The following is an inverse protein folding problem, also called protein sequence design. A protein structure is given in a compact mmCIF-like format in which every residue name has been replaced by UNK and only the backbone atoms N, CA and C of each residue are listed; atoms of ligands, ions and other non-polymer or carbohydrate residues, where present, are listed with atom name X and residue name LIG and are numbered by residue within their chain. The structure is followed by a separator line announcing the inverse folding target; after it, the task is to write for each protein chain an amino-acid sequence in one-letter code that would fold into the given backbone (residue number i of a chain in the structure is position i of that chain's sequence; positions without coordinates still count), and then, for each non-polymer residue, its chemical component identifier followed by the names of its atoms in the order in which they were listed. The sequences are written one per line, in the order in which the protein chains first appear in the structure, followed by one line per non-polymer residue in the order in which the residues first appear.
data_IF_769178288502
#
_entry.id   IF_769178288502
#
_cell.length_a   1.000
_cell.length_b   1.000
_cell.length_c   1.000
_cell.angle_alpha   90.00
_cell.angle_beta   90.00
_cell.angle_gamma   90.00
#
_symmetry.space_group_name_H-M   'P 1'
#
loop_
_entity.id
_entity.type
_entity.pdbx_description
1 polymer ?
#
# COMPACT_ATOMS: atom_id res chain seq x y z
N UNK A 1 -1.74 22.17 14.81
CA UNK A 1 -2.15 21.56 13.43
C UNK A 1 -1.36 20.23 13.37
N UNK A 2 -2.20 19.39 13.08
CA UNK A 2 -1.61 17.88 12.71
C UNK A 2 -0.79 17.74 11.21
N UNK A 3 0.31 17.98 11.59
CA UNK A 3 1.22 17.66 10.43
C UNK A 3 0.99 16.24 9.86
N UNK A 4 1.19 16.48 8.27
CA UNK A 4 0.93 15.05 7.87
C UNK A 4 2.50 14.33 7.52
N UNK A 5 2.44 13.44 7.60
CA UNK A 5 3.81 12.59 7.23
C UNK A 5 3.69 11.60 6.21
N UNK A 6 4.99 11.66 5.73
CA UNK A 6 4.83 11.06 4.03
C UNK A 6 6.42 10.34 4.44
N UNK A 7 6.28 8.75 4.15
CA UNK A 7 7.55 7.88 4.48
C UNK A 7 8.23 8.12 3.09
N UNK A 8 9.29 8.39 2.24
CA UNK A 8 9.60 8.30 1.07
C UNK A 8 11.08 7.49 1.42
N UNK A 9 11.06 6.73 -0.15
CA UNK A 9 11.68 5.50 -0.23
C UNK A 9 12.48 6.29 -1.47
N UNK A 10 13.93 6.32 -1.78
CA UNK A 10 14.66 7.19 -2.20
C UNK A 10 16.09 6.89 -2.35
N UNK A 11 16.42 6.21 -3.47
CA UNK A 11 17.92 5.93 -3.84
C UNK A 11 18.98 7.33 -3.88
N UNK A 12 18.11 8.36 -4.25
CA UNK A 12 18.86 9.73 -4.57
C UNK A 12 18.28 10.75 -4.22
N UNK A 13 18.31 11.26 -2.84
CA UNK A 13 17.50 12.59 -2.19
C UNK A 13 17.58 13.81 -3.16
N UNK A 14 18.22 14.13 -4.15
CA UNK A 14 18.23 14.89 -5.27
C UNK A 14 17.06 14.66 -6.36
N UNK A 15 16.63 13.57 -6.23
CA UNK A 15 15.97 13.20 -7.32
C UNK A 15 14.23 14.09 -6.73
N UNK A 16 14.08 14.31 -5.48
CA UNK A 16 12.89 14.59 -4.73
C UNK A 16 13.38 16.10 -4.61
N UNK A 17 14.58 16.63 -5.49
CA UNK A 17 14.37 18.20 -4.49
C UNK A 17 13.63 19.43 -5.99
N UNK A 18 12.61 18.85 -6.19
CA UNK A 18 11.75 19.84 -7.05
C UNK A 18 10.39 19.68 -6.22
N UNK A 19 10.66 18.68 -4.89
CA UNK A 19 9.29 18.74 -4.38
C UNK A 19 9.83 20.05 -3.48
N UNK A 20 9.30 21.43 -3.62
CA UNK A 20 9.12 22.78 -3.21
C UNK A 20 8.84 22.68 -1.58
N UNK A 21 9.42 23.24 -0.36
CA UNK A 21 8.65 23.59 0.82
C UNK A 21 7.21 23.92 0.26
N UNK A 22 7.15 24.80 -0.59
CA UNK A 22 5.52 25.18 -0.15
C UNK A 22 4.49 24.40 -0.87
N UNK A 23 5.19 23.72 -2.18
CA UNK A 23 4.13 22.16 -2.18
C UNK A 23 4.03 21.16 -1.02
N UNK A 24 4.86 21.39 -0.41
CA UNK A 24 4.79 20.07 1.13
C UNK A 24 4.66 20.81 2.13
N UNK A 25 4.04 22.13 1.86
CA UNK A 25 3.45 23.09 3.50
C UNK A 25 2.80 22.13 4.08
N UNK A 26 3.04 21.78 5.37
CA UNK A 26 2.55 20.75 6.35
C UNK A 26 2.84 19.54 6.14
N UNK A 27 3.69 18.96 5.44
CA UNK A 27 4.46 18.09 5.26
C UNK A 27 5.34 17.67 6.47
N UNK A 28 6.35 16.71 6.85
CA UNK A 28 6.95 16.14 7.34
C UNK A 28 7.27 15.13 6.66
N UNK A 29 8.39 14.76 5.60
CA UNK A 29 9.24 13.55 4.85
C UNK A 29 10.08 13.19 5.50
N UNK A 30 9.97 11.53 6.08
CA UNK A 30 11.28 10.81 6.15
C UNK A 30 11.72 10.25 4.67
N UNK A 31 13.04 10.76 4.53
CA UNK A 31 13.53 10.09 3.15
C UNK A 31 14.61 9.20 3.62
N UNK A 32 14.44 7.86 3.13
CA UNK A 32 15.22 6.47 3.29
C UNK A 32 15.66 5.80 2.21
N UNK A 33 16.92 5.36 2.18
CA UNK A 33 17.57 5.14 0.36
C UNK A 33 16.96 3.62 0.11
N UNK A 34 16.43 2.87 0.98
CA UNK A 34 16.46 1.55 0.95
C UNK A 34 14.64 0.57 1.44
N UNK A 35 14.34 -0.31 0.86
CA UNK A 35 13.08 -1.28 1.17
C UNK A 35 13.18 -1.18 2.80
N UNK A 36 14.45 -1.86 3.17
CA UNK A 36 14.86 -2.47 4.27
C UNK A 36 14.69 -1.31 5.48
N UNK A 37 15.12 0.06 5.14
CA UNK A 37 15.30 0.86 6.21
C UNK A 37 13.95 1.37 6.06
N UNK A 38 12.90 1.53 5.18
CA UNK A 38 11.43 2.08 4.87
C UNK A 38 10.85 0.59 5.82
N UNK A 39 11.32 -0.15 6.06
CA UNK A 39 10.75 -1.25 6.89
C UNK A 39 10.67 -1.40 8.34
N UNK A 40 11.89 -0.43 8.80
CA UNK A 40 12.30 -0.29 10.08
C UNK A 40 11.46 0.73 10.22
N UNK A 41 11.60 1.87 9.28
CA UNK A 41 10.68 3.26 9.56
C UNK A 41 9.47 3.10 9.82
N UNK A 42 8.56 2.29 9.71
CA UNK A 42 7.26 1.36 9.34
C UNK A 42 7.08 0.66 10.94
N UNK A 43 8.11 0.19 11.47
CA UNK A 43 8.05 -0.71 13.18
C UNK A 43 8.11 0.50 13.79
N UNK A 44 8.73 2.09 13.80
CA UNK A 44 8.45 2.42 14.88
C UNK A 44 7.60 3.78 15.01
N UNK A 45 6.88 3.70 13.51
CA UNK A 45 5.94 4.82 13.52
C UNK A 45 5.31 4.90 12.33
N UNK A 46 3.42 5.02 12.49
CA UNK A 46 3.00 4.75 11.68
C UNK A 46 2.65 6.15 10.52
N UNK A 47 2.84 5.28 9.20
CA UNK A 47 2.71 6.01 7.74
C UNK A 47 1.54 6.31 6.86
N UNK A 48 1.05 7.17 7.10
CA UNK A 48 -0.45 6.75 6.39
C UNK A 48 -0.23 7.13 4.53
N UNK A 49 0.76 7.43 4.03
CA UNK A 49 1.24 7.73 2.71
C UNK A 49 2.42 7.14 2.84
N UNK A 50 2.81 6.71 1.68
CA UNK A 50 4.46 5.98 1.48
C UNK A 50 4.50 6.21 0.05
N UNK A 51 5.87 6.87 -0.36
CA UNK A 51 6.01 7.71 -1.91
C UNK A 51 7.38 6.82 -2.22
N UNK A 52 7.45 5.48 -3.34
CA UNK A 52 8.43 4.83 -3.66
C UNK A 52 9.00 5.71 -4.86
N UNK A 53 10.26 6.05 -5.02
CA UNK A 53 11.12 7.20 -6.01
C UNK A 53 12.15 6.06 -6.80
N UNK A 54 11.73 5.52 -7.76
CA UNK A 54 12.44 4.86 -8.73
C UNK A 54 13.04 3.74 -7.83
N UNK A 55 12.44 3.14 -7.08
CA UNK A 55 12.93 1.71 -6.67
C UNK A 55 11.91 0.76 -7.16
N UNK A 56 11.33 1.21 -8.43
CA UNK A 56 10.44 0.24 -9.14
C UNK A 56 11.10 0.60 -10.60
N UNK A 57 11.91 -0.23 -10.70
CA UNK A 57 12.68 -0.05 -12.01
C UNK A 57 13.63 -1.38 -12.47
N UNK A 58 15.14 -1.84 -12.10
CA UNK A 58 15.06 -2.92 -12.55
C UNK A 58 14.56 -4.52 -12.08
N UNK A 59 14.63 -5.06 -12.97
CA UNK A 59 13.68 -6.09 -13.01
C UNK A 59 13.73 -7.33 -12.07
N UNK A 60 15.06 -7.86 -11.62
CA UNK A 60 15.46 -8.01 -10.33
C UNK A 60 15.66 -7.71 -8.81
N UNK A 61 14.76 -6.71 -9.01
CA UNK A 61 14.05 -5.94 -8.08
C UNK A 61 12.74 -5.70 -7.81
N UNK A 62 11.76 -6.34 -9.17
CA UNK A 62 10.59 -6.25 -8.80
C UNK A 62 9.59 -7.21 -7.61
N UNK A 63 10.66 -8.69 -7.50
CA UNK A 63 9.65 -9.74 -6.38
C UNK A 63 10.26 -8.71 -5.05
N UNK A 64 11.32 -8.07 -4.88
CA UNK A 64 11.75 -7.38 -3.52
C UNK A 64 10.35 -6.10 -3.16
N UNK A 65 10.09 -5.64 -4.08
CA UNK A 65 9.21 -4.62 -4.38
C UNK A 65 8.12 -4.94 -3.86
N UNK A 66 7.29 -6.25 -4.62
CA UNK A 66 6.32 -6.85 -4.46
C UNK A 66 6.06 -7.41 -3.21
N UNK A 67 6.70 -8.28 -3.06
CA UNK A 67 7.50 -8.64 -1.47
C UNK A 67 6.94 -7.18 -0.03
N UNK A 68 7.75 -6.79 -0.14
CA UNK A 68 7.93 -5.31 0.72
C UNK A 68 6.12 -5.02 0.74
N UNK A 69 5.78 -4.59 -0.35
CA UNK A 69 4.17 -3.87 -0.03
C UNK A 69 3.21 -4.80 0.08
N UNK A 70 3.28 -5.98 0.05
CA UNK A 70 2.35 -6.74 -0.05
C UNK A 70 2.67 -7.03 2.09
N UNK A 71 3.70 -6.84 2.34
CA UNK A 71 3.72 -7.30 4.02
C UNK A 71 3.34 -5.31 4.92
N UNK A 72 3.41 -4.41 3.67
CA UNK A 72 3.17 -3.41 3.99
C UNK A 72 2.42 -2.33 3.44
N UNK A 73 0.94 -2.98 3.71
CA UNK A 73 0.08 -2.30 2.79
C UNK A 73 -0.73 -1.43 3.27
N UNK A 74 -0.31 -1.12 4.63
CA UNK A 74 -1.70 0.01 5.07
C UNK A 74 -1.23 1.31 4.96
N UNK A 75 0.00 1.91 4.73
CA UNK A 75 0.45 3.10 3.87
C UNK A 75 -0.29 2.83 2.21
N UNK A 76 -0.92 4.51 2.12
CA UNK A 76 -1.24 4.56 0.65
C UNK A 76 0.23 4.80 -0.59
N UNK A 77 0.54 3.62 -0.97
CA UNK A 77 1.62 3.80 -1.62
C UNK A 77 1.44 4.41 -3.08
N UNK A 78 2.41 5.62 -3.13
CA UNK A 78 2.68 5.93 -4.63
C UNK A 78 4.17 5.64 -5.60
N UNK A 79 3.85 5.57 -6.57
CA UNK A 79 5.03 5.57 -7.18
C UNK A 79 5.68 6.23 -8.39
N UNK A 80 6.97 6.42 -8.26
CA UNK A 80 7.67 7.13 -9.52
C UNK A 80 8.45 6.69 -10.27
N UNK A 81 8.03 6.16 -11.45
CA UNK A 81 8.65 5.27 -11.91
C UNK A 81 9.03 5.91 -13.66
N UNK A 82 9.88 4.94 -14.38
CA UNK A 82 10.12 5.53 -15.67
C UNK A 82 9.01 5.06 -16.65
N UNK A 83 8.64 5.77 -17.48
CA UNK A 83 8.18 5.64 -19.08
C UNK A 83 8.30 4.58 -19.55
N UNK A 84 7.39 3.72 -19.98
CA UNK A 84 7.75 2.93 -20.71
C UNK A 84 7.28 1.32 -19.69
N UNK A 85 8.32 1.66 -17.99
CA UNK A 85 7.99 0.44 -17.54
C UNK A 85 6.24 -0.05 -17.07
N UNK A 86 5.41 0.76 -16.75
CA UNK A 86 4.00 0.30 -16.62
C UNK A 86 3.11 -0.66 -18.03
N UNK A 87 3.89 -0.55 -19.08
CA UNK A 87 3.85 -1.33 -20.80
C UNK A 87 3.92 -2.63 -20.30
N UNK A 88 4.71 -3.19 -19.54
CA UNK A 88 4.99 -4.21 -19.39
C UNK A 88 4.59 -4.90 -18.04
N UNK A 89 3.80 -6.27 -18.53
CA UNK A 89 2.52 -6.92 -17.85
C UNK A 89 3.22 -6.90 -15.99
N UNK A 90 4.40 -7.71 -15.97
CA UNK A 90 4.79 -7.55 -14.72
C UNK A 90 4.74 -6.20 -13.64
N UNK A 91 5.23 -5.30 -14.20
CA UNK A 91 5.10 -3.64 -13.27
C UNK A 91 4.30 -3.09 -13.21
N UNK A 92 2.82 -3.74 -14.89
CA UNK A 92 1.75 -3.03 -14.68
C UNK A 92 0.45 -4.27 -13.02
N UNK A 93 1.02 -5.24 -13.20
CA UNK A 93 0.35 -6.12 -12.67
C UNK A 93 0.71 -5.55 -10.71
N UNK A 94 2.08 -5.19 -10.45
CA UNK A 94 2.73 -4.61 -9.22
C UNK A 94 1.93 -3.25 -9.27
N UNK A 95 1.81 -2.53 -9.96
CA UNK A 95 1.10 -1.02 -9.71
C UNK A 95 0.06 -0.83 -9.40
N UNK A 96 -0.97 -2.09 -9.93
CA UNK A 96 -2.34 -1.98 -10.34
C UNK A 96 -2.80 -2.67 -9.12
N UNK A 97 -2.23 -3.79 -8.11
CA UNK A 97 -1.86 -4.06 -6.67
C UNK A 97 -2.11 -3.97 -6.02
N UNK A 98 -0.50 -2.74 -5.77
CA UNK A 98 -0.18 -2.40 -4.54
C UNK A 98 -0.26 -0.57 -4.48
N UNK A 99 -0.14 -0.26 -5.52
CA UNK A 99 0.02 1.38 -5.58
C UNK A 99 -1.38 2.08 -5.76
N UNK A 100 -1.92 2.69 -4.96
CA UNK A 100 -2.93 3.78 -5.01
C UNK A 100 -2.92 5.21 -6.55
N UNK A 101 -2.19 5.18 -6.82
CA UNK A 101 -1.33 6.10 -7.96
C UNK A 101 0.04 6.00 -7.79
N UNK A 102 0.67 6.20 -9.42
CA UNK A 102 1.73 6.27 -9.75
C UNK A 102 1.93 7.89 -10.67
N UNK A 103 3.32 8.22 -11.03
CA UNK A 103 3.90 9.49 -11.40
C UNK A 103 4.61 8.68 -12.95
N UNK A 104 5.10 9.33 -14.05
CA UNK A 104 6.16 9.38 -14.76
C UNK A 104 7.01 10.12 -14.84
N UNK A 105 8.47 9.39 -14.89
CA UNK A 105 9.36 10.96 -15.10
C UNK A 105 9.02 11.51 -16.62
N UNK A 106 9.34 13.06 -16.67
CA UNK A 106 9.81 14.05 -15.84
C UNK A 106 8.76 14.16 -14.83
N UNK A 107 8.98 14.30 -13.27
CA UNK A 107 7.78 14.17 -12.78
C UNK A 107 7.20 15.90 -12.30
N UNK A 108 5.94 15.91 -12.77
CA UNK A 108 5.18 17.30 -12.21
C UNK A 108 5.47 17.65 -10.87
N UNK A 109 5.78 18.04 -10.28
CA UNK A 109 5.77 17.97 -8.69
C UNK A 109 4.72 18.89 -7.99
N UNK A 110 3.86 20.07 -8.72
CA UNK A 110 2.92 20.52 -8.34
C UNK A 110 1.60 19.18 -8.51
N UNK A 111 1.34 18.54 -9.29
CA UNK A 111 0.47 16.99 -9.43
C UNK A 111 0.50 15.99 -8.32
N UNK A 112 2.15 15.64 -8.51
CA UNK A 112 2.71 14.85 -7.46
C UNK A 112 1.91 15.51 -5.63
N UNK A 113 2.30 16.70 -5.56
CA UNK A 113 2.04 16.53 -3.74
C UNK A 113 0.38 16.94 -4.01
N UNK A 114 -0.17 17.00 -4.60
CA UNK A 114 -2.02 17.16 -4.93
C UNK A 114 -2.36 15.45 -4.72
N UNK A 115 -1.66 14.58 -5.67
CA UNK A 115 -1.80 13.29 -5.18
C UNK A 115 -1.35 13.05 -4.01
N UNK A 116 -0.49 12.82 -3.21
CA UNK A 116 -0.15 13.13 -1.91
C UNK A 116 -1.25 13.72 -1.09
N UNK A 117 -1.53 14.63 -1.22
CA UNK A 117 -2.80 15.53 -0.09
C UNK A 117 -3.72 14.62 -0.42
N UNK A 118 -3.85 14.64 -1.78
CA UNK A 118 -5.75 13.63 -2.07
C UNK A 118 -5.23 11.93 -1.31
N UNK A 119 -4.12 11.30 -1.52
CA UNK A 119 -3.79 10.00 -0.76
C UNK A 119 -3.77 9.78 0.82
N UNK A 120 -3.54 11.04 1.54
CA UNK A 120 -3.66 11.37 2.98
C UNK A 120 -5.15 11.19 3.25
N UNK A 121 -5.95 12.51 2.46
CA UNK A 121 -6.91 12.52 3.02
C UNK A 121 -8.00 10.90 3.29
N UNK A 122 -7.92 10.74 1.79
CA UNK A 122 -8.73 9.06 1.59
C UNK A 122 -7.94 7.90 2.95
N UNK A 123 -7.01 8.13 2.82
CA UNK A 123 -6.21 6.87 4.14
C UNK A 123 -6.96 7.54 5.28
N UNK A 124 -6.96 8.88 5.93
CA UNK A 124 -7.13 9.28 6.98
C UNK A 124 -8.86 8.98 7.38
N UNK A 125 -9.49 9.38 6.13
CA UNK A 125 -10.62 8.30 6.02
C UNK A 125 -11.17 6.94 5.99
N UNK A 126 -9.97 6.52 5.71
CA UNK A 126 -10.23 5.03 6.00
C UNK A 126 -10.10 4.69 7.72
N UNK A 127 -8.83 5.38 8.12
CA UNK A 127 -8.48 5.20 9.44
C UNK A 127 -9.46 5.62 10.54
N UNK A 128 -10.70 6.75 10.12
CA UNK A 128 -11.75 7.24 11.02
C UNK A 128 -12.86 5.52 10.50
N UNK A 129 -12.87 5.18 9.43
CA UNK A 129 -14.27 4.65 9.22
C UNK A 129 -14.13 3.13 10.29
N UNK A 130 -15.47 3.34 11.42
CA UNK A 130 -15.84 2.32 11.86
C UNK A 130 -15.49 1.16 11.26
N UNK A 131 -14.89 0.23 11.79
CA UNK A 131 -15.22 -1.00 11.43
C UNK A 131 -15.94 -1.82 10.60
N UNK A 132 -16.05 -1.27 9.36
CA UNK A 132 -17.15 -2.36 8.91
C UNK A 132 -17.75 -3.81 9.69
N UNK A 133 -18.64 -4.09 9.63
CA UNK A 133 -18.53 -5.59 10.32
C UNK A 133 -17.70 -6.88 8.79
N UNK A 134 -17.41 -7.24 9.71
CA UNK A 134 -16.34 -8.15 9.09
C UNK A 134 -16.63 -8.22 8.27
N UNK A 135 -16.90 -8.73 6.70
CA UNK A 135 -17.18 -9.17 5.68
C UNK A 135 -17.87 -10.72 5.89
N UNK A 136 -19.37 -10.30 5.39
CA UNK A 136 -20.17 -11.54 6.20
C UNK A 136 -19.24 -12.59 4.91
N UNK A 137 -19.16 -13.77 5.70
CA UNK A 137 -18.69 -14.70 4.54
C UNK A 137 -19.47 -15.26 3.77
N UNK A 138 -19.36 -14.95 2.00
CA UNK A 138 -20.08 -15.24 1.15
C UNK A 138 -21.23 -16.34 1.51
N UNK A 139 -21.34 -17.10 2.23
CA UNK A 139 -21.75 -17.87 2.83
C UNK A 139 -23.55 -17.25 2.96
N UNK A 140 -24.44 -17.32 2.20
CA UNK A 140 -25.51 -17.46 2.36
C UNK A 140 -26.28 -18.04 3.10
N UNK A 141 -27.47 -17.74 3.58
CA UNK A 141 -28.20 -19.03 4.63
C UNK A 141 -28.44 -18.80 6.07
N UNK A 142 -29.70 -19.41 6.49
CA UNK A 142 -29.70 -19.39 7.84
C UNK A 142 -29.75 -20.89 8.39
N UNK A 143 -29.76 -21.51 8.19
CA UNK A 143 -29.81 -22.55 8.42
C UNK A 143 -28.55 -23.10 9.80
N UNK A 144 -28.97 -24.10 10.44
CA UNK A 144 -27.80 -24.47 11.49
C UNK A 144 -26.77 -25.33 11.10
N UNK A 145 -26.28 -25.27 9.94
CA UNK A 145 -25.37 -25.83 9.15
C UNK A 145 -24.34 -24.99 8.81
N UNK A 146 -25.39 -23.93 7.65
CA UNK A 146 -24.59 -22.77 7.69
C UNK A 146 -23.88 -21.91 8.87
N UNK A 147 -24.77 -21.71 9.69
CA UNK A 147 -23.87 -21.40 10.85
C UNK A 147 -22.88 -22.03 11.89
N UNK A 148 -22.97 -23.02 11.78
CA UNK A 148 -21.67 -24.23 12.23
C UNK A 148 -20.63 -23.79 11.60
N UNK A 149 -20.91 -23.87 10.39
CA UNK A 149 -19.85 -23.84 8.89
C UNK A 149 -19.00 -22.10 9.57
N UNK A 150 -19.82 -21.03 9.65
CA UNK A 150 -19.34 -19.50 9.70
C UNK A 150 -18.79 -19.72 11.19
N UNK A 151 -18.96 -20.43 12.17
CA UNK A 151 -18.51 -20.75 13.15
C UNK A 151 -16.77 -21.19 13.48
N UNK A 152 -16.61 -22.53 12.60
CA UNK A 152 -15.42 -22.91 12.10
C UNK A 152 -14.81 -21.91 11.32
N UNK A 153 -15.48 -21.33 10.56
CA UNK A 153 -14.60 -20.65 9.95
C UNK A 153 -13.63 -19.10 10.72
N UNK A 154 -14.97 -18.80 11.19
CA UNK A 154 -14.02 -17.69 12.28
C UNK A 154 -13.05 -18.10 13.28
N UNK A 155 -13.29 -19.09 13.87
CA UNK A 155 -12.17 -20.12 14.37
C UNK A 155 -10.72 -20.21 13.94
N UNK A 156 -10.79 -20.72 12.72
CA UNK A 156 -9.58 -21.38 12.03
C UNK A 156 -8.93 -20.15 11.34
N UNK A 157 -9.77 -19.04 10.96
CA UNK A 157 -9.38 -17.50 10.21
C UNK A 157 -8.08 -17.19 11.15
N UNK A 158 -8.33 -16.97 12.24
CA UNK A 158 -7.11 -16.40 12.96
C UNK A 158 -5.75 -17.01 13.49
N UNK A 159 -5.59 -18.21 12.42
CA UNK A 159 -4.70 -19.65 12.73
C UNK A 159 -4.25 -19.57 11.30
N UNK A 160 -2.63 -19.30 11.58
CA UNK A 160 -1.73 -20.03 10.11
C UNK A 160 -1.31 -21.30 10.23
N UNK A 161 -2.68 -22.28 9.75
CA UNK A 161 -2.71 -23.58 9.88
C UNK A 161 -3.32 -24.05 8.23
N UNK A 162 -2.72 -25.01 7.68
CA UNK A 162 -3.68 -25.63 6.52
C UNK A 162 -4.92 -26.20 7.06
N UNK A 163 -5.83 -25.45 6.33
CA UNK A 163 -7.61 -26.50 6.40
C UNK A 163 -7.77 -27.37 4.92
N UNK A 164 -8.41 -28.38 5.57
CA UNK A 164 -8.97 -29.34 4.35
C UNK A 164 -10.49 -28.83 4.57
N UNK A 165 -11.16 -28.80 3.36
CA UNK A 165 -12.28 -28.70 3.18
C UNK A 165 -12.55 -29.77 2.52
N UNK A 166 -14.01 -30.85 3.14
CA UNK A 166 -14.84 -31.85 2.81
C UNK A 166 -16.01 -31.35 2.43
N UNK A 167 -16.34 -31.68 1.26
CA UNK A 167 -17.94 -30.98 0.42
C UNK A 167 -18.27 -32.11 -0.62
N UNK A 168 -19.68 -32.21 -0.29
CA UNK A 168 -20.09 -32.99 -1.87
C UNK A 168 -19.76 -32.00 -3.25
N UNK A 169 -19.53 -32.69 -4.07
CA UNK A 169 -18.76 -32.13 -5.55
C UNK A 169 -20.07 -31.78 -6.26
N UNK A 170 -20.92 -30.45 -6.03
CA UNK A 170 -22.02 -29.50 -6.62
C UNK A 170 -21.59 -29.12 -8.06
#
# INVERSE_FOLDING_TARGET
MNTKELLCVCTDARRMAGLSAAEMQGWTILTVPTLSAAAHALRERRYLVGLLVDVIGPPHLLNEVELFLSHHSEPSWIGVVEPGLVQLPAYRNLVARHLCDYHTRPVDFERLAFTLGHAHGHAMLRDAALPLPAPQTRLTGTSPAIERLRAQIHKVAGVNAPVLIWGESG
#
